data_IF_481575460504
#
_entry.id   IF_481575460504
#
_cell.length_a   1.000
_cell.length_b   1.000
_cell.length_c   1.000
_cell.angle_alpha   90.00
_cell.angle_beta   90.00
_cell.angle_gamma   90.00
#
_symmetry.space_group_name_H-M   'P 1'
#
loop_
_entity.id
_entity.type
_entity.pdbx_description
1 polymer ?
#
# COMPACT_ATOMS: atom_id res chain seq x y z
N UNK A 1 -13.62 12.59 36.99
CA UNK A 1 -12.97 11.55 37.33
C UNK A 1 -12.96 11.30 35.35
N UNK A 2 -12.24 11.59 35.36
CA UNK A 2 -11.90 12.21 33.45
C UNK A 2 -11.53 10.45 32.43
N UNK A 3 -12.72 11.04 31.48
CA UNK A 3 -12.73 10.38 29.73
C UNK A 3 -12.44 9.47 29.75
N UNK A 4 -13.47 8.69 29.35
CA UNK A 4 -13.92 7.30 28.18
C UNK A 4 -13.39 8.11 26.91
N UNK A 5 -12.02 8.19 26.16
CA UNK A 5 -11.86 8.51 25.06
C UNK A 5 -12.33 6.95 24.36
N UNK A 6 -13.41 6.45 24.27
CA UNK A 6 -13.76 5.65 23.03
C UNK A 6 -13.13 5.90 21.38
N UNK A 7 -12.19 5.66 21.18
CA UNK A 7 -11.51 5.84 19.70
C UNK A 7 -12.22 5.11 18.69
N UNK A 8 -13.46 5.52 18.16
CA UNK A 8 -14.32 4.99 17.11
C UNK A 8 -13.83 5.76 15.93
N UNK A 9 -13.02 5.56 15.29
CA UNK A 9 -12.65 6.57 14.11
C UNK A 9 -13.71 6.33 13.15
N UNK A 10 -14.35 7.59 12.87
CA UNK A 10 -15.47 7.52 12.00
C UNK A 10 -14.98 7.05 10.68
N UNK A 11 -16.17 6.66 10.12
CA UNK A 11 -16.16 5.98 8.52
C UNK A 11 -15.97 6.91 7.69
N UNK A 12 -16.04 8.18 7.99
CA UNK A 12 -15.93 9.33 7.10
C UNK A 12 -14.52 9.43 7.06
N UNK A 13 -13.69 9.31 8.10
CA UNK A 13 -12.35 9.56 8.46
C UNK A 13 -11.39 8.43 7.69
N UNK A 14 -11.94 7.35 7.91
CA UNK A 14 -11.53 6.24 7.17
C UNK A 14 -11.36 6.41 5.51
N UNK A 15 -12.71 6.99 5.05
CA UNK A 15 -13.15 7.04 3.84
C UNK A 15 -11.61 8.28 3.39
N UNK A 16 -11.79 9.26 4.06
CA UNK A 16 -10.96 10.80 3.80
C UNK A 16 -9.36 9.60 3.99
N UNK A 17 -8.91 9.57 4.63
CA UNK A 17 -7.63 8.36 4.64
C UNK A 17 -7.20 7.81 3.58
N UNK A 18 -8.35 7.15 3.20
CA UNK A 18 -8.18 5.87 1.77
C UNK A 18 -8.20 6.70 0.79
N UNK A 19 -8.76 8.46 0.19
CA UNK A 19 -8.47 8.70 -0.82
C UNK A 19 -7.68 9.54 -0.57
N UNK A 20 -6.74 10.27 0.81
CA UNK A 20 -5.17 10.73 0.67
C UNK A 20 -3.89 9.53 0.51
N UNK A 21 -4.13 8.24 0.36
CA UNK A 21 -3.41 7.52 -0.42
C UNK A 21 -3.10 7.67 -1.49
N UNK A 22 -1.34 7.48 -1.63
CA UNK A 22 -0.83 7.83 -2.95
C UNK A 22 -1.14 6.87 -4.23
N UNK A 23 -1.74 7.51 -5.10
CA UNK A 23 -2.52 6.28 -6.16
C UNK A 23 -1.46 6.03 -7.25
N UNK A 24 -0.04 6.84 -7.83
CA UNK A 24 0.97 6.59 -8.41
C UNK A 24 2.13 6.32 -7.59
N UNK A 25 3.09 5.78 -8.28
CA UNK A 25 4.42 5.55 -7.55
C UNK A 25 5.06 6.99 -7.74
N UNK A 26 4.49 7.98 -8.46
CA UNK A 26 5.34 9.62 -8.37
C UNK A 26 4.71 10.16 -7.03
N UNK A 27 3.62 9.93 -6.49
CA UNK A 27 2.65 10.45 -5.49
C UNK A 27 3.84 9.47 -3.76
N UNK A 28 4.27 8.47 -4.46
CA UNK A 28 4.51 7.91 -3.03
C UNK A 28 6.46 8.37 -2.84
N UNK A 29 5.91 9.59 -2.08
CA UNK A 29 7.32 10.12 -1.67
C UNK A 29 8.22 9.33 -0.37
N UNK A 30 9.72 9.02 -1.17
CA UNK A 30 10.87 8.55 -0.31
C UNK A 30 10.65 6.81 -0.41
N UNK A 31 11.63 6.27 0.53
CA UNK A 31 11.47 4.39 -0.51
C UNK A 31 12.52 4.23 -1.64
N UNK A 32 12.99 5.25 -1.93
CA UNK A 32 13.49 4.89 -3.62
C UNK A 32 13.94 3.47 -3.69
N UNK A 33 15.06 2.72 -2.91
CA UNK A 33 15.67 1.73 -2.87
C UNK A 33 13.81 0.51 -3.40
N UNK A 34 13.40 0.79 -2.15
CA UNK A 34 12.17 -0.24 -2.26
C UNK A 34 11.29 0.16 -3.44
N UNK A 35 11.44 1.38 -4.04
CA UNK A 35 10.60 1.62 -5.28
C UNK A 35 10.82 1.05 -6.73
N UNK A 36 12.16 1.11 -6.56
CA UNK A 36 13.24 0.45 -7.81
C UNK A 36 13.18 -1.13 -7.88
N UNK A 37 12.83 -1.80 -6.06
CA UNK A 37 13.50 -3.00 -6.64
C UNK A 37 11.69 -3.54 -6.75
N UNK A 38 10.76 -2.97 -6.09
CA UNK A 38 9.13 -3.13 -6.75
C UNK A 38 9.02 -3.19 -7.93
N UNK A 39 9.47 -1.81 -8.61
CA UNK A 39 9.22 -1.97 -9.93
C UNK A 39 9.94 -2.70 -11.05
N UNK A 40 11.13 -3.42 -10.11
CA UNK A 40 12.14 -4.25 -10.80
C UNK A 40 11.17 -5.74 -11.02
N UNK A 41 10.64 -6.38 -10.09
CA UNK A 41 9.95 -7.73 -10.07
C UNK A 41 8.78 -7.47 -10.73
N UNK A 42 8.44 -6.27 -10.70
CA UNK A 42 6.95 -5.86 -11.02
C UNK A 42 7.07 -6.21 -12.74
N UNK A 43 7.75 -5.31 -13.00
CA UNK A 43 8.04 -5.64 -14.36
C UNK A 43 8.78 -6.77 -15.00
N UNK A 44 9.30 -7.13 -14.15
CA UNK A 44 10.02 -8.66 -14.45
C UNK A 44 8.54 -9.89 -14.80
N UNK A 45 7.46 -9.54 -13.91
CA UNK A 45 6.34 -11.02 -13.96
C UNK A 45 6.02 -10.49 -15.17
N UNK A 46 5.73 -9.13 -15.41
CA UNK A 46 4.55 -8.37 -16.23
C UNK A 46 5.35 -8.98 -17.94
N UNK A 47 6.56 -8.79 -18.28
CA UNK A 47 7.19 -8.96 -19.22
C UNK A 47 7.06 -10.79 -19.76
N UNK A 48 7.08 -11.72 -18.18
CA UNK A 48 6.86 -12.70 -18.26
C UNK A 48 5.14 -13.35 -18.57
N UNK A 49 3.82 -12.33 -18.04
CA UNK A 49 2.84 -12.55 -18.32
C UNK A 49 1.89 -13.31 -17.16
N UNK A 50 3.31 -13.80 -16.06
CA UNK A 50 2.67 -14.55 -14.92
C UNK A 50 2.36 -14.13 -13.66
N UNK A 51 1.67 -14.09 -12.57
CA UNK A 51 1.37 -13.66 -11.23
C UNK A 51 2.73 -12.86 -10.69
N UNK A 52 2.74 -12.07 -9.86
CA UNK A 52 3.84 -11.36 -9.19
C UNK A 52 4.31 -12.03 -8.34
N UNK A 53 5.56 -12.30 -8.09
CA UNK A 53 6.26 -13.30 -6.75
C UNK A 53 5.76 -12.95 -5.82
N UNK A 54 5.63 -13.70 -4.59
CA UNK A 54 5.01 -13.49 -3.29
C UNK A 54 5.75 -12.24 -2.71
N UNK A 55 4.78 -11.52 -2.11
CA UNK A 55 6.06 -10.10 -1.44
C UNK A 55 5.44 -9.78 0.45
N UNK A 56 6.52 -9.94 0.73
CA UNK A 56 6.32 -9.34 2.51
C UNK A 56 7.05 -8.19 2.42
N UNK A 57 6.28 -7.59 3.07
CA UNK A 57 6.37 -6.14 3.32
C UNK A 57 6.63 -5.87 4.61
N UNK A 58 7.80 -5.77 5.26
CA UNK A 58 8.44 -5.73 6.69
C UNK A 58 8.62 -4.33 7.09
N UNK A 59 8.75 -3.91 8.70
CA UNK A 59 8.80 -2.44 9.06
C UNK A 59 8.09 -1.71 9.98
N UNK A 60 8.51 -0.79 10.48
CA UNK A 60 7.77 -0.26 11.47
C UNK A 60 6.34 0.83 11.07
N UNK A 61 5.16 0.55 12.28
CA UNK A 61 4.54 1.29 12.04
C UNK A 61 4.30 2.89 10.81
N UNK A 62 3.18 3.02 10.30
CA UNK A 62 3.73 4.39 9.22
C UNK A 62 4.20 4.17 8.49
N UNK A 63 5.24 3.29 7.96
CA UNK A 63 6.05 3.60 6.52
C UNK A 63 5.51 2.96 5.44
N UNK A 64 3.60 3.17 5.45
CA UNK A 64 2.95 3.10 4.28
C UNK A 64 3.56 1.48 3.37
N UNK A 65 3.13 0.01 4.19
CA UNK A 65 3.32 -0.86 3.30
C UNK A 65 1.97 -1.07 2.84
N UNK A 66 0.70 -0.36 3.71
CA UNK A 66 -0.50 -0.97 2.92
C UNK A 66 -0.32 -0.22 1.82
N UNK A 67 -0.15 0.75 1.97
CA UNK A 67 0.33 1.50 0.39
C UNK A 67 0.69 1.35 -0.76
N UNK A 68 1.83 0.57 -0.30
CA UNK A 68 2.73 0.31 -1.72
C UNK A 68 2.14 -1.37 -1.86
N UNK A 69 0.93 -2.07 -0.76
CA UNK A 69 0.36 -3.09 -1.38
C UNK A 69 -0.85 -2.83 -2.73
N UNK A 70 -1.14 -1.26 -2.29
CA UNK A 70 -2.29 -1.34 -3.32
C UNK A 70 -1.40 -0.31 -4.43
N UNK A 71 -0.46 0.30 -4.05
CA UNK A 71 0.17 0.30 -5.64
C UNK A 71 1.26 -0.97 -6.33
N UNK A 72 1.45 -1.58 -5.52
CA UNK A 72 1.44 -2.92 -6.31
C UNK A 72 0.09 -3.11 -7.28
N UNK A 73 -1.04 -3.34 -6.41
CA UNK A 73 -2.01 -4.20 -6.95
C UNK A 73 -2.58 -3.51 -8.52
N UNK A 74 -2.06 -2.23 -8.35
CA UNK A 74 -2.54 -1.26 -9.43
C UNK A 74 -1.91 -1.50 -10.54
N UNK A 75 -0.16 -1.53 -10.37
CA UNK A 75 0.55 -1.73 -11.46
C UNK A 75 0.38 -3.35 -11.87
N UNK A 76 -0.30 -3.77 -10.96
CA UNK A 76 -0.72 -5.31 -12.02
C UNK A 76 -1.92 -5.80 -12.46
N UNK A 77 -2.63 -4.12 -12.62
CA UNK A 77 -3.93 -5.04 -12.80
C UNK A 77 -4.74 -5.24 -12.02
N UNK A 78 -4.81 -5.92 -10.81
CA UNK A 78 -5.26 -7.02 -9.84
C UNK A 78 -6.38 -6.21 -8.80
N UNK A 79 -7.09 -7.07 -8.57
CA UNK A 79 -7.78 -7.00 -7.63
C UNK A 79 -7.19 -7.20 -6.15
N UNK A 80 -7.06 -5.88 -5.03
CA UNK A 80 -6.42 -6.48 -3.58
C UNK A 80 -8.07 -6.58 -2.73
N UNK A 81 -8.00 -7.89 -2.19
CA UNK A 81 -7.93 -7.98 -0.68
C UNK A 81 -7.62 -8.30 0.77
N UNK A 82 -8.25 -7.30 1.26
CA UNK A 82 -7.30 -6.84 2.63
C UNK A 82 -8.30 -7.69 3.93
N UNK A 83 -7.44 -8.40 4.66
CA UNK A 83 -7.51 -9.38 5.61
C UNK A 83 -6.90 -8.37 6.75
N UNK A 84 -7.93 -8.15 8.38
CA UNK A 84 -7.14 -7.98 9.64
C UNK A 84 -6.76 -8.87 10.39
#
# INVERSE_FOLDING_TARGET
MEIKKNTIKNEEDVHIDLALRPTTWEDYVGQEKVKINLKTILDASKKRGETSDHLLLYGQAGLGKTTLAYLVAREMGANIKVTS
#
